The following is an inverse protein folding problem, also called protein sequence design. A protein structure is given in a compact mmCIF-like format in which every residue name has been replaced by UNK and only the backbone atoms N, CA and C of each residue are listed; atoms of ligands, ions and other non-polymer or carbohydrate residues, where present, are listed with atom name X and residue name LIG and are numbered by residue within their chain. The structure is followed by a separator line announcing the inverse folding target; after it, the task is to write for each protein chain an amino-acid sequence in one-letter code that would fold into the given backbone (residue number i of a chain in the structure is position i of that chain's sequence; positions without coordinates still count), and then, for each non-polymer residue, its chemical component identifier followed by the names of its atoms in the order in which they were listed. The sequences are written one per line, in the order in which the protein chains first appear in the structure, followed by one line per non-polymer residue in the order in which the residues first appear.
data_IF_989153911067
#
_entry.id   IF_989153911067
#
_cell.length_a   1.000
_cell.length_b   1.000
_cell.length_c   1.000
_cell.angle_alpha   90.00
_cell.angle_beta   90.00
_cell.angle_gamma   90.00
#
_symmetry.space_group_name_H-M   'P 1'
#
loop_
_entity.id
_entity.type
_entity.pdbx_description
1 polymer ?
#
# COMPACT_ATOMS: atom_id res chain seq x y z
N UNK A 1 59.62 -47.09 6.71
CA UNK A 1 58.80 -45.97 5.44
C UNK A 1 59.04 -44.41 6.89
N UNK A 2 60.63 -43.90 5.96
CA UNK A 2 60.93 -42.77 6.66
C UNK A 2 59.73 -41.78 6.21
N UNK A 3 58.65 -40.72 6.85
CA UNK A 3 58.19 -39.26 6.67
C UNK A 3 59.08 -38.64 7.04
N UNK A 4 58.82 -37.85 5.42
CA UNK A 4 60.06 -36.69 5.42
C UNK A 4 59.37 -35.22 6.36
N UNK A 5 60.54 -35.11 7.32
CA UNK A 5 60.29 -34.19 8.11
C UNK A 5 59.85 -32.63 7.66
N UNK A 6 59.90 -32.67 6.52
CA UNK A 6 59.36 -31.57 5.89
C UNK A 6 58.10 -31.22 5.40
N UNK A 7 57.37 -32.06 5.44
CA UNK A 7 55.61 -32.23 5.62
C UNK A 7 55.21 -31.63 6.86
N UNK A 8 55.81 -32.30 7.74
CA UNK A 8 55.09 -32.14 9.90
C UNK A 8 55.57 -30.19 10.04
N UNK A 9 56.59 -30.15 9.18
CA UNK A 9 57.02 -28.39 9.48
C UNK A 9 55.59 -27.64 8.73
N UNK A 10 55.60 -27.94 7.71
CA UNK A 10 54.46 -27.21 6.36
C UNK A 10 53.58 -27.48 7.39
N UNK A 11 52.66 -28.47 8.03
CA UNK A 11 51.30 -27.99 8.43
C UNK A 11 51.32 -27.64 9.66
N UNK A 12 52.22 -27.80 10.55
CA UNK A 12 52.53 -26.66 12.09
C UNK A 12 52.36 -25.81 11.33
N UNK A 13 53.04 -25.26 10.63
CA UNK A 13 53.13 -23.26 10.16
C UNK A 13 51.74 -23.35 9.47
N UNK A 14 51.50 -23.90 8.96
CA UNK A 14 49.74 -23.83 8.42
C UNK A 14 48.37 -23.71 9.34
N UNK A 15 48.85 -24.70 10.37
CA UNK A 15 48.19 -24.55 11.48
C UNK A 15 48.02 -23.37 12.14
N UNK A 16 49.34 -22.63 12.13
CA UNK A 16 49.66 -21.64 13.26
C UNK A 16 49.45 -20.58 12.66
N UNK A 17 49.61 -20.39 11.34
CA UNK A 17 48.92 -19.21 10.22
C UNK A 17 47.31 -19.25 10.83
N UNK A 18 46.66 -20.46 10.16
CA UNK A 18 45.13 -20.10 10.96
C UNK A 18 45.23 -19.62 12.21
N UNK A 19 45.37 -20.40 13.36
CA UNK A 19 45.55 -19.99 14.59
C UNK A 19 45.62 -18.58 14.61
N UNK A 20 46.56 -17.78 14.01
CA UNK A 20 46.87 -16.42 14.33
C UNK A 20 46.37 -15.51 13.58
N UNK A 21 45.17 -15.86 12.54
CA UNK A 21 44.18 -15.36 11.83
C UNK A 21 42.90 -14.18 12.82
N UNK A 22 43.65 -13.07 13.34
CA UNK A 22 42.50 -12.71 14.49
C UNK A 22 40.90 -13.26 13.37
N UNK A 23 40.15 -13.69 13.94
CA UNK A 23 39.04 -13.83 13.88
C UNK A 23 38.23 -12.32 13.37
N UNK A 24 38.87 -11.76 13.01
CA UNK A 24 38.45 -10.47 11.82
C UNK A 24 36.78 -10.32 11.61
N UNK A 25 36.05 -11.17 12.58
CA UNK A 25 34.64 -10.08 12.06
C UNK A 25 34.61 -9.22 11.76
N UNK A 26 34.35 -8.41 11.02
CA UNK A 26 33.97 -6.87 10.95
C UNK A 26 32.83 -6.40 12.08
N UNK A 27 34.06 -6.11 13.12
CA UNK A 27 32.93 -5.60 14.36
C UNK A 27 32.02 -4.36 14.18
N UNK A 28 30.77 -4.41 13.59
CA UNK A 28 29.69 -3.58 13.58
C UNK A 28 30.64 -2.28 13.72
N UNK A 29 30.55 -1.04 12.85
CA UNK A 29 31.01 -0.26 12.98
C UNK A 29 29.82 0.56 13.86
N UNK A 30 29.90 1.12 14.83
CA UNK A 30 29.59 1.29 15.77
C UNK A 30 28.47 2.60 15.54
N UNK A 31 27.43 2.34 15.11
CA UNK A 31 26.50 3.42 14.28
C UNK A 31 26.59 4.89 14.85
N UNK A 32 26.18 5.96 14.24
CA UNK A 32 26.81 7.11 15.15
C UNK A 32 26.33 7.23 16.36
N UNK A 33 26.87 7.10 17.83
CA UNK A 33 26.60 7.50 18.70
C UNK A 33 26.30 8.86 19.14
N UNK A 34 25.31 8.79 19.55
CA UNK A 34 24.41 10.38 19.27
C UNK A 34 23.31 10.05 18.60
N UNK A 35 22.12 10.31 18.97
CA UNK A 35 20.65 10.28 19.16
C UNK A 35 20.18 11.29 17.97
N UNK A 36 19.31 10.89 17.01
CA UNK A 36 19.22 12.11 15.82
C UNK A 36 18.46 12.91 16.75
N UNK A 37 18.44 14.20 16.56
CA UNK A 37 18.00 15.39 17.61
C UNK A 37 16.37 15.27 17.52
N UNK A 38 15.81 13.82 16.62
CA UNK A 38 14.53 14.41 17.22
C UNK A 38 13.62 13.78 18.37
N UNK A 39 14.23 12.74 19.13
CA UNK A 39 14.24 11.99 20.42
C UNK A 39 13.39 12.62 21.26
N UNK A 40 12.09 11.97 21.40
CA UNK A 40 10.59 12.76 21.94
C UNK A 40 10.34 13.60 21.04
N UNK A 41 10.37 14.01 19.84
CA UNK A 41 9.37 14.60 19.28
C UNK A 41 8.68 14.16 17.86
N UNK A 42 7.47 15.09 18.06
CA UNK A 42 6.52 14.19 16.81
C UNK A 42 6.86 15.18 15.37
N UNK A 43 7.27 14.24 14.37
CA UNK A 43 7.72 14.97 13.12
C UNK A 43 6.44 15.16 12.29
N UNK A 44 6.01 16.08 11.67
CA UNK A 44 4.80 16.34 10.45
C UNK A 44 5.77 15.79 9.01
N UNK A 45 5.95 14.92 8.98
CA UNK A 45 6.02 14.27 7.51
C UNK A 45 5.14 14.82 6.00
N UNK A 46 5.26 15.54 5.53
CA UNK A 46 4.44 15.61 4.34
C UNK A 46 5.16 14.94 3.17
N UNK A 47 4.29 14.00 2.48
CA UNK A 47 4.55 13.16 1.26
C UNK A 47 3.28 13.92 0.34
N UNK A 48 4.75 14.57 -0.30
CA UNK A 48 4.25 15.06 -2.15
C UNK A 48 4.74 14.85 -3.36
N UNK A 49 4.49 13.05 -3.04
CA UNK A 49 4.99 12.38 -4.05
C UNK A 49 4.21 11.37 -4.51
N UNK A 50 3.60 11.30 -5.43
CA UNK A 50 2.82 10.24 -5.95
C UNK A 50 3.23 8.57 -6.20
N UNK A 51 2.44 7.81 -5.60
CA UNK A 51 2.48 6.05 -5.86
C UNK A 51 1.52 5.51 -7.29
N UNK A 52 2.62 6.09 -8.34
CA UNK A 52 2.41 5.81 -9.79
C UNK A 52 2.67 4.70 -10.11
N UNK A 53 1.36 3.47 -10.26
CA UNK A 53 1.80 1.76 -10.03
C UNK A 53 2.67 1.81 -11.87
N UNK A 54 2.80 2.85 -12.83
CA UNK A 54 3.20 2.64 -14.08
C UNK A 54 4.59 3.58 -14.03
N UNK A 55 5.03 3.83 -13.09
CA UNK A 55 6.71 4.08 -12.76
C UNK A 55 7.80 2.92 -12.81
N UNK A 56 8.44 2.65 -13.44
CA UNK A 56 9.70 1.88 -13.13
C UNK A 56 10.17 1.59 -11.49
N UNK A 57 10.20 2.41 -11.46
CA UNK A 57 10.82 2.92 -9.93
C UNK A 57 9.50 2.14 -8.42
N UNK A 58 8.30 1.82 -9.07
CA UNK A 58 7.32 1.14 -8.40
C UNK A 58 6.43 2.70 -7.21
N UNK A 59 6.26 1.84 -6.50
CA UNK A 59 5.72 2.79 -5.34
C UNK A 59 6.58 3.52 -4.06
N UNK A 60 6.55 4.81 -4.92
CA UNK A 60 7.54 5.53 -4.31
C UNK A 60 7.75 6.44 -3.13
N UNK A 61 5.89 6.80 -3.11
CA UNK A 61 5.58 7.45 -1.90
C UNK A 61 5.46 6.23 -0.56
N UNK A 62 5.31 4.65 -0.93
CA UNK A 62 4.91 3.68 -0.48
C UNK A 62 6.09 3.74 0.55
N UNK A 63 7.27 3.96 -0.12
CA UNK A 63 8.70 3.37 0.13
C UNK A 63 9.33 4.40 1.04
N UNK A 64 8.95 5.39 0.72
CA UNK A 64 9.57 6.25 1.43
C UNK A 64 8.93 6.66 2.89
N UNK A 65 7.48 6.66 2.93
CA UNK A 65 6.73 6.16 4.16
C UNK A 65 7.37 5.42 4.84
N UNK A 66 7.83 4.12 4.72
CA UNK A 66 8.50 2.78 5.37
C UNK A 66 9.64 3.16 5.71
N UNK A 67 10.32 3.57 4.94
CA UNK A 67 11.79 4.16 5.32
C UNK A 67 12.32 5.21 6.74
N UNK A 68 10.67 6.17 6.30
CA UNK A 68 10.96 7.15 7.43
C UNK A 68 10.59 6.78 9.29
N UNK A 69 9.45 5.91 8.46
CA UNK A 69 9.02 4.75 9.87
C UNK A 69 10.50 4.20 10.46
N UNK A 70 11.12 3.57 9.43
CA UNK A 70 11.75 3.03 9.73
C UNK A 70 12.85 3.65 10.94
N UNK A 71 13.61 4.77 10.22
CA UNK A 71 14.31 5.66 10.85
C UNK A 71 13.91 6.29 12.23
N UNK A 72 12.62 6.56 12.23
CA UNK A 72 11.66 6.84 13.27
C UNK A 72 11.81 5.94 14.45
N UNK A 73 11.63 4.73 14.04
CA UNK A 73 11.83 3.71 15.32
C UNK A 73 13.32 3.43 15.55
N UNK A 74 14.38 3.67 14.85
CA UNK A 74 15.61 3.34 15.15
C UNK A 74 16.23 4.87 16.10
N UNK A 75 15.37 5.69 16.41
CA UNK A 75 15.98 7.10 16.67
C UNK A 75 15.24 7.41 17.28
N UNK A 76 13.79 6.89 18.08
CA UNK A 76 13.04 6.94 18.90
C UNK A 76 12.22 8.31 18.95
N UNK A 77 11.67 8.60 17.60
CA UNK A 77 10.79 10.01 17.85
C UNK A 77 9.33 9.66 16.73
N UNK A 78 8.31 9.90 17.05
CA UNK A 78 7.23 10.07 16.21
C UNK A 78 6.98 10.58 15.10
N UNK A 79 6.39 9.92 14.26
CA UNK A 79 6.21 10.63 12.66
C UNK A 79 4.57 10.86 12.10
N UNK A 80 4.43 11.92 11.78
CA UNK A 80 2.47 12.12 11.59
C UNK A 80 3.09 12.55 10.32
N UNK A 81 2.38 11.46 9.36
CA UNK A 81 2.43 12.06 7.46
C UNK A 81 1.53 12.61 7.38
N UNK A 82 1.16 13.63 6.54
CA UNK A 82 0.10 14.21 6.37
C UNK A 82 0.64 14.61 4.45
N UNK A 83 -0.83 14.44 3.59
CA UNK A 83 -0.96 14.71 2.22
C UNK A 83 -0.97 15.93 2.49
N UNK A 84 -0.76 16.66 1.34
CA UNK A 84 -1.07 18.20 0.95
C UNK A 84 -1.96 18.37 0.37
N UNK A 85 -2.57 19.25 1.12
CA UNK A 85 -4.10 19.04 -0.40
C UNK A 85 -3.75 20.02 -1.70
N UNK A 86 -4.50 19.81 -2.55
CA UNK A 86 -4.47 20.40 -3.96
C UNK A 86 -3.83 21.96 -4.12
N UNK A 87 -3.33 22.56 -4.64
CA UNK A 87 -2.62 24.01 -4.50
C UNK A 87 -1.78 24.39 -3.11
N UNK A 88 -1.16 23.21 -2.29
CA UNK A 88 -0.22 23.49 -1.26
C UNK A 88 0.91 23.37 -2.11
N UNK A 89 1.52 24.98 -1.37
CA UNK A 89 3.13 24.94 -1.72
C UNK A 89 3.85 24.17 -0.65
N UNK A 90 4.14 23.33 -0.94
CA UNK A 90 4.62 22.22 0.25
C UNK A 90 6.15 22.80 0.48
N UNK A 91 6.76 23.05 -0.33
CA UNK A 91 7.93 23.77 -0.05
C UNK A 91 7.67 25.02 0.56
N UNK A 92 7.02 26.27 0.98
CA UNK A 92 6.63 27.29 0.83
C UNK A 92 6.06 26.70 2.63
N UNK A 93 5.17 26.10 2.70
CA UNK A 93 4.88 25.30 3.94
C UNK A 93 6.26 25.36 5.26
N UNK A 94 7.11 24.08 3.99
CA UNK A 94 8.12 23.66 4.78
C UNK A 94 8.85 24.71 5.08
N UNK A 95 9.28 25.98 4.44
CA UNK A 95 10.19 26.86 4.82
C UNK A 95 9.35 27.46 5.85
N UNK A 96 8.17 27.96 6.27
CA UNK A 96 7.60 28.49 6.89
C UNK A 96 7.42 27.51 8.22
N UNK A 97 7.58 26.20 8.37
CA UNK A 97 7.96 25.40 9.60
C UNK A 97 6.60 24.47 9.64
N UNK A 98 5.69 24.71 9.01
CA UNK A 98 4.34 23.64 9.09
C UNK A 98 4.69 22.57 8.88
N UNK A 99 5.72 22.33 7.92
CA UNK A 99 6.09 20.60 7.77
C UNK A 99 7.69 20.47 8.75
N UNK A 100 7.81 19.64 8.99
CA UNK A 100 9.25 19.35 9.92
C UNK A 100 10.06 18.72 8.51
N UNK A 101 9.47 17.84 7.48
CA UNK A 101 10.25 16.96 7.01
C UNK A 101 9.23 16.93 5.51
N UNK A 102 9.42 16.96 4.33
CA UNK A 102 8.84 16.43 3.29
C UNK A 102 9.58 15.70 2.16
N UNK A 103 8.68 15.22 1.87
CA UNK A 103 9.33 13.82 0.03
C UNK A 103 8.72 14.36 -1.14
N UNK A 104 9.55 14.94 -1.34
CA UNK A 104 9.16 16.00 -2.95
C UNK A 104 10.29 15.27 -3.90
N UNK A 105 9.48 15.34 -5.10
CA UNK A 105 10.36 15.65 -6.40
C UNK A 105 11.14 16.44 -6.48
N UNK A 106 12.53 15.56 -6.42
CA UNK A 106 13.89 16.90 -6.31
C UNK A 106 14.24 17.78 -7.37
N UNK A 107 13.17 17.96 -8.08
CA UNK A 107 13.25 19.20 -9.16
C UNK A 107 11.88 20.39 -8.60
N UNK A 108 11.39 20.06 -7.28
CA UNK A 108 10.72 20.79 -6.42
C UNK A 108 11.62 22.04 -5.64
N UNK A 109 12.60 21.44 -5.59
CA UNK A 109 13.69 22.59 -4.34
C UNK A 109 14.81 23.45 -5.62
N UNK A 110 14.46 23.24 -6.62
CA UNK A 110 15.52 24.42 -7.45
C UNK A 110 15.21 25.90 -7.02
N UNK A 111 16.15 26.39 -6.66
CA UNK A 111 16.20 27.52 -6.62
C UNK A 111 16.33 27.85 -4.90
N UNK A 112 16.04 27.21 -3.99
CA UNK A 112 15.39 27.32 -2.67
C UNK A 112 17.02 26.85 -1.45
N UNK A 113 16.96 27.28 -0.54
CA UNK A 113 17.98 27.35 0.19
C UNK A 113 17.05 25.91 1.52
N UNK A 114 16.95 25.41 1.02
CA UNK A 114 16.38 23.90 2.18
C UNK A 114 17.72 22.89 2.11
N UNK A 115 17.57 22.37 3.11
CA UNK A 115 18.46 20.63 3.42
C UNK A 115 18.02 20.15 2.61
N UNK A 116 18.40 19.25 1.92
CA UNK A 116 17.74 18.13 1.71
C UNK A 116 18.63 16.66 1.53
N UNK A 117 18.19 15.86 1.59
CA UNK A 117 18.48 14.30 1.20
C UNK A 117 17.92 13.78 0.44
N UNK A 118 19.00 12.93 -0.65
CA UNK A 118 18.92 12.09 -1.70
C UNK A 118 17.97 10.84 -0.86
N UNK A 119 16.93 11.07 -1.39
CA UNK A 119 15.87 9.22 -0.62
C UNK A 119 16.22 8.74 -1.96
N UNK A 120 15.76 7.07 -1.29
CA UNK A 120 15.81 5.87 -1.62
C UNK A 120 14.61 6.16 -2.73
N UNK A 121 15.01 6.07 -4.09
CA UNK A 121 13.79 6.32 -5.05
C UNK A 121 14.41 7.67 -6.22
N UNK A 122 14.72 7.10 -7.71
CA UNK A 122 14.99 8.33 -8.35
C UNK A 122 13.99 9.39 -8.45
N UNK A 123 14.53 10.47 -8.35
CA UNK A 123 14.15 11.43 -8.69
C UNK A 123 13.24 12.49 -7.16
N UNK A 124 13.17 11.86 -6.12
CA UNK A 124 12.85 12.12 -5.04
C UNK A 124 13.88 12.48 -4.03
N UNK A 125 13.51 13.52 -3.13
CA UNK A 125 13.91 13.81 -2.69
C UNK A 125 14.02 14.04 -1.07
N UNK A 126 14.16 13.79 0.61
CA UNK A 126 13.89 14.34 2.09
C UNK A 126 14.20 15.56 2.18
N UNK A 127 13.21 16.59 2.38
CA UNK A 127 13.78 17.93 2.29
C UNK A 127 13.42 18.26 4.07
N UNK A 128 14.26 19.15 4.58
CA UNK A 128 13.86 19.53 6.08
C UNK A 128 13.07 20.69 6.27
N UNK A 129 12.49 21.52 6.92
CA UNK A 129 12.24 22.77 7.74
C UNK A 129 13.81 23.41 7.90
N UNK A 130 14.11 24.41 7.96
CA UNK A 130 15.14 25.13 8.43
C UNK A 130 15.63 24.74 9.49
N UNK A 131 14.77 25.51 10.92
CA UNK A 131 15.13 24.55 12.20
C UNK A 131 15.21 23.33 12.53
N UNK A 132 15.36 22.45 11.77
CA UNK A 132 15.61 20.85 11.46
C UNK A 132 17.30 20.65 10.46
N UNK A 133 17.66 21.99 9.76
CA UNK A 133 18.49 21.67 8.72
C UNK A 133 20.19 20.78 9.91
N UNK A 134 20.17 21.27 11.01
CA UNK A 134 21.61 20.70 11.61
C UNK A 134 21.24 19.09 11.31
N UNK A 135 19.83 18.63 11.54
CA UNK A 135 19.56 17.16 11.69
C UNK A 135 19.74 16.25 10.13
N UNK A 136 19.90 16.89 9.13
CA UNK A 136 19.86 16.37 7.65
C UNK A 136 21.40 15.35 7.70
N UNK A 137 22.80 16.05 8.15
CA UNK A 137 23.08 15.10 7.62
C UNK A 137 23.39 13.72 8.43
N UNK A 138 22.84 13.59 9.87
CA UNK A 138 22.61 12.65 10.46
C UNK A 138 20.88 11.58 10.09
N UNK A 139 20.46 12.01 9.20
CA UNK A 139 19.27 11.12 8.31
C UNK A 139 19.61 11.12 7.77
N UNK A 140 20.94 11.67 6.83
CA UNK A 140 21.13 11.12 5.73
C UNK A 140 22.61 9.62 5.91
N UNK A 141 22.81 10.37 6.65
CA UNK A 141 24.46 8.96 7.28
C UNK A 141 23.18 7.77 7.52
N UNK A 142 22.43 7.78 8.19
CA UNK A 142 21.21 6.68 8.71
C UNK A 142 20.79 5.90 7.16
N UNK A 143 20.17 6.69 6.50
CA UNK A 143 19.64 6.25 4.86
C UNK A 143 20.72 5.38 4.57
N UNK A 144 21.93 5.95 4.31
CA UNK A 144 22.74 5.69 3.32
C UNK A 144 23.10 4.27 3.63
N UNK A 145 23.80 4.53 5.24
CA UNK A 145 23.91 2.83 5.67
C UNK A 145 22.68 1.87 5.87
N UNK A 146 21.40 2.34 5.95
CA UNK A 146 20.39 1.29 5.94
C UNK A 146 20.19 0.78 3.96
N UNK A 147 20.65 2.05 3.23
CA UNK A 147 20.86 1.32 2.00
C UNK A 147 22.19 0.18 1.93
N UNK A 148 23.04 0.36 2.53
CA UNK A 148 23.81 -0.83 2.39
C UNK A 148 23.19 -2.07 3.23
N UNK A 149 22.03 -2.62 3.61
CA UNK A 149 21.76 -3.77 4.50
C UNK A 149 20.81 -4.62 3.20
N UNK A 150 20.56 -6.07 3.94
CA UNK A 150 19.85 -6.89 3.21
C UNK A 150 18.30 -6.31 3.50
N UNK A 151 17.94 -5.82 4.36
CA UNK A 151 16.87 -4.96 4.93
C UNK A 151 16.27 -4.11 4.13
N UNK A 152 17.09 -3.26 3.46
CA UNK A 152 16.72 -2.26 2.45
C UNK A 152 16.37 -2.73 1.17
N UNK A 153 17.58 -3.44 0.83
CA UNK A 153 17.38 -4.39 -0.49
C UNK A 153 15.67 -5.30 -0.31
N UNK A 154 15.45 -5.83 0.78
CA UNK A 154 14.05 -6.85 1.08
C UNK A 154 13.01 -5.61 0.47
N UNK A 155 13.33 -4.12 1.65
CA UNK A 155 11.99 -3.33 1.09
C UNK A 155 11.66 -2.70 -0.12
N UNK A 156 13.13 -2.57 -0.54
CA UNK A 156 13.10 -1.56 -1.92
C UNK A 156 12.48 -2.94 -2.81
N UNK A 157 12.75 -3.86 -2.67
CA UNK A 157 12.00 -5.18 -3.49
C UNK A 157 10.74 -5.36 -3.40
N UNK A 158 10.09 -4.92 -2.20
CA UNK A 158 8.44 -4.90 -1.57
C UNK A 158 8.07 -3.92 -2.77
N UNK A 159 8.35 -3.03 -2.43
CA UNK A 159 7.63 -1.45 -3.15
C UNK A 159 7.80 -1.36 -4.59
N UNK A 160 8.95 -1.99 -5.33
CA UNK A 160 9.15 -1.86 -6.68
C UNK A 160 8.90 -3.26 -7.55
N UNK A 161 8.24 -4.32 -6.75
CA UNK A 161 7.45 -5.38 -7.32
C UNK A 161 6.21 -5.06 -8.01
N UNK A 162 5.45 -4.40 -7.69
CA UNK A 162 3.99 -3.86 -8.12
C UNK A 162 3.97 -4.55 -9.42
N UNK A 163 3.97 -5.73 -9.93
CA UNK A 163 3.38 -5.79 -11.44
C UNK A 163 2.34 -5.48 -11.78
N UNK A 164 1.79 -5.22 -13.16
CA UNK A 164 0.56 -5.85 -13.34
C UNK A 164 0.51 -7.34 -13.72
N UNK A 165 -1.16 -7.22 -13.15
CA UNK A 165 -0.67 -8.34 -12.84
C UNK A 165 -1.38 -9.54 -14.21
N UNK A 166 -2.14 -8.82 -16.00
CA UNK A 166 -2.28 -9.08 -16.66
C UNK A 166 -1.40 -9.13 -17.21
N UNK A 167 -0.28 -8.47 -17.45
CA UNK A 167 0.87 -8.51 -17.72
C UNK A 167 1.94 -9.91 -17.31
N UNK A 168 1.60 -10.15 -16.35
CA UNK A 168 2.60 -11.65 -15.52
C UNK A 168 1.71 -12.69 -16.00
N UNK A 169 0.11 -12.90 -16.45
CA UNK A 169 -0.46 -13.69 -17.00
C UNK A 169 -0.52 -13.93 -18.55
N UNK A 170 -0.73 -12.77 -19.16
CA UNK A 170 -0.19 -13.16 -20.82
C UNK A 170 1.53 -13.36 -21.04
N UNK A 171 2.29 -12.77 -20.28
CA UNK A 171 3.37 -13.62 -20.44
C UNK A 171 3.56 -14.64 -19.82
N UNK A 172 3.17 -15.53 -19.16
CA UNK A 172 2.96 -16.93 -18.95
C UNK A 172 3.86 -16.62 -17.20
N UNK A 173 4.19 -15.87 -17.03
CA UNK A 173 4.93 -15.39 -15.74
C UNK A 173 4.56 -15.75 -14.56
N UNK A 174 4.89 -16.54 -13.86
CA UNK A 174 4.46 -16.62 -11.89
C UNK A 174 5.32 -15.49 -10.76
N UNK A 175 4.49 -14.89 -10.03
CA UNK A 175 4.53 -14.13 -9.12
C UNK A 175 4.96 -14.97 -7.36
N UNK A 176 5.68 -14.56 -6.88
CA UNK A 176 5.75 -14.63 -5.41
C UNK A 176 4.80 -13.46 -4.92
N UNK A 177 4.83 -12.44 -4.85
CA UNK A 177 4.07 -11.07 -4.03
C UNK A 177 2.88 -10.74 -4.98
N UNK A 178 1.78 -10.19 -4.56
CA UNK A 178 1.10 -9.41 -5.41
C UNK A 178 1.58 -7.84 -5.31
N UNK A 179 1.39 -7.28 -3.63
CA UNK A 179 1.86 -6.10 -3.36
C UNK A 179 2.92 -6.06 -2.38
N UNK A 180 3.16 -4.89 -1.98
CA UNK A 180 4.48 -4.93 -0.52
C UNK A 180 3.09 -5.26 0.77
N UNK A 181 1.89 -5.04 1.01
CA UNK A 181 0.99 -5.29 1.81
C UNK A 181 0.67 -6.58 2.14
N UNK A 182 1.03 -8.07 1.29
CA UNK A 182 0.23 -9.15 1.47
C UNK A 182 0.28 -9.82 2.64
N UNK A 183 1.47 -9.70 3.76
CA UNK A 183 0.95 -10.17 5.22
C UNK A 183 -0.47 -9.60 5.48
N UNK A 184 -0.53 -8.12 5.11
CA UNK A 184 -1.51 -7.46 6.11
C UNK A 184 -3.48 -7.82 5.60
N UNK A 185 -3.20 -7.96 4.09
CA UNK A 185 -3.74 -8.52 3.48
C UNK A 185 -4.84 -9.87 3.71
N UNK A 186 -3.42 -10.78 3.80
CA UNK A 186 -3.53 -12.02 4.48
C UNK A 186 -4.03 -12.49 6.19
N UNK A 187 -3.75 -11.03 6.65
CA UNK A 187 -4.42 -10.55 8.18
C UNK A 187 -5.86 -10.35 7.65
N UNK A 188 -6.36 -9.66 7.12
CA UNK A 188 -7.54 -8.84 7.63
C UNK A 188 -8.46 -9.82 6.47
N UNK A 189 -7.79 -10.54 5.28
CA UNK A 189 -8.87 -11.67 4.50
C UNK A 189 -9.46 -12.70 5.56
N UNK A 190 -8.38 -12.81 6.42
CA UNK A 190 -9.12 -13.83 7.31
C UNK A 190 -10.51 -13.84 8.48
N UNK A 191 -10.21 -12.21 8.67
CA UNK A 191 -11.26 -11.74 9.00
C UNK A 191 -12.82 -11.56 8.75
N UNK A 192 -12.63 -11.29 7.12
CA UNK A 192 -13.43 -11.47 6.26
C UNK A 192 -14.48 -12.56 5.78
N UNK A 193 -13.38 -13.85 6.16
CA UNK A 193 -13.89 -15.36 5.52
C UNK A 193 -13.88 -15.29 3.99
N UNK A 194 -12.91 -13.99 3.82
CA UNK A 194 -12.49 -14.01 2.20
C UNK A 194 -10.98 -15.12 2.02
N UNK A 195 -10.62 -14.99 0.59
CA UNK A 195 -9.43 -15.78 -0.11
C UNK A 195 -8.87 -13.94 -0.49
N UNK A 196 -7.30 -13.92 0.43
CA UNK A 196 -6.75 -12.90 0.00
C UNK A 196 -6.51 -11.73 -1.03
N UNK A 197 -6.78 -13.33 -1.99
CA UNK A 197 -6.61 -12.87 -3.26
C UNK A 197 -8.06 -12.00 -3.83
N UNK A 198 -8.86 -12.01 -3.40
CA UNK A 198 -9.95 -11.62 -3.79
C UNK A 198 -9.90 -9.68 -2.88
N UNK A 199 -9.58 -9.89 -2.09
CA UNK A 199 -9.20 -8.47 -1.72
C UNK A 199 -8.12 -7.92 -2.24
N UNK A 200 -6.58 -8.80 -2.50
CA UNK A 200 -5.95 -7.90 -3.40
C UNK A 200 -6.61 -7.58 -4.89
N UNK A 201 -7.43 -8.30 -5.04
CA UNK A 201 -7.83 -7.81 -6.34
C UNK A 201 -9.04 -6.81 -7.02
N UNK A 202 -9.63 -6.16 -5.34
CA UNK A 202 -10.84 -5.22 -4.80
C UNK A 202 -9.80 -4.08 -4.47
N UNK A 203 -8.64 -4.14 -4.03
CA UNK A 203 -7.58 -2.93 -3.93
C UNK A 203 -6.69 -2.65 -5.39
N UNK A 204 -6.43 -4.28 -6.00
CA UNK A 204 -5.77 -3.59 -6.96
C UNK A 204 -6.62 -2.69 -8.21
N UNK A 205 -7.98 -2.86 -7.96
CA UNK A 205 -9.04 -1.94 -8.94
C UNK A 205 -9.25 -0.79 -8.20
N UNK A 206 -8.97 -0.60 -6.70
CA UNK A 206 -9.20 0.66 -6.13
C UNK A 206 -8.56 1.57 -6.83
N UNK A 207 -6.92 1.24 -6.40
CA UNK A 207 -5.80 1.87 -6.16
C UNK A 207 -4.30 1.50 -6.51
N UNK A 208 -4.26 0.47 -7.35
CA UNK A 208 -3.19 0.03 -7.65
C UNK A 208 -2.48 -0.06 -6.97
N UNK A 209 -2.17 -0.46 -5.26
CA UNK A 209 -2.05 -0.55 -4.17
C UNK A 209 -1.19 0.81 -3.78
N UNK A 210 -1.30 1.75 -4.20
CA UNK A 210 -1.20 3.22 -3.90
C UNK A 210 -1.84 3.86 -2.43
N UNK A 211 -1.03 4.40 -1.94
CA UNK A 211 -1.12 4.97 -0.67
C UNK A 211 -1.62 6.24 -0.44
N UNK A 212 -1.34 6.60 -1.78
CA UNK A 212 -1.53 7.79 -2.35
C UNK A 212 -2.82 8.36 -3.22
N UNK A 213 -3.46 7.20 -3.73
CA UNK A 213 -4.70 7.50 -4.81
C UNK A 213 -5.69 7.97 -4.08
N UNK A 214 -6.12 9.17 -5.08
CA UNK A 214 -7.50 9.76 -4.52
C UNK A 214 -8.61 10.13 -5.66
N UNK A 215 -9.65 9.80 -5.84
CA UNK A 215 -10.65 9.95 -6.70
C UNK A 215 -11.34 11.53 -6.21
N UNK A 216 -11.96 12.02 -7.74
CA UNK A 216 -12.74 13.20 -7.58
C UNK A 216 -13.70 13.36 -7.03
N UNK A 217 -14.01 12.08 -5.93
CA UNK A 217 -15.14 12.34 -4.91
C UNK A 217 -13.86 12.37 -3.53
N UNK A 218 -12.93 12.29 -4.05
CA UNK A 218 -12.22 12.44 -2.26
C UNK A 218 -12.22 11.06 -1.64
N UNK A 219 -12.77 9.72 -2.12
CA UNK A 219 -12.35 8.54 -1.69
C UNK A 219 -10.38 8.46 -1.89
N UNK A 220 -9.71 7.83 -0.54
CA UNK A 220 -8.61 7.77 -0.52
C UNK A 220 -7.92 6.94 -0.45
N UNK A 221 -6.78 6.30 -0.22
CA UNK A 221 -5.43 5.45 0.10
C UNK A 221 -5.75 4.07 -1.21
N UNK A 222 -5.39 3.29 -0.40
CA UNK A 222 -5.41 1.67 -1.06
C UNK A 222 -7.33 0.94 -0.89
N UNK A 223 -7.54 1.26 -0.39
CA UNK A 223 -9.17 0.88 -0.26
C UNK A 223 -10.27 1.89 -0.65
N UNK A 224 -9.50 3.12 -1.70
CA UNK A 224 -10.30 4.37 -1.44
C UNK A 224 -11.36 4.34 -0.57
N UNK A 225 -11.26 4.71 0.54
CA UNK A 225 -12.04 5.22 1.70
C UNK A 225 -12.07 7.09 1.75
N UNK A 226 -13.79 7.29 1.78
CA UNK A 226 -14.26 8.59 2.16
C UNK A 226 -13.89 9.01 3.57
N UNK A 227 -13.11 9.78 3.33
CA UNK A 227 -12.14 10.08 4.84
C UNK A 227 -13.47 10.78 5.80
N UNK A 228 -13.94 10.59 6.76
CA UNK A 228 -14.79 11.48 7.90
C UNK A 228 -13.86 12.85 8.16
N UNK A 229 -14.15 14.35 8.19
CA UNK A 229 -13.15 15.43 8.19
C UNK A 229 -12.20 15.14 9.93
N UNK A 230 -10.59 15.16 8.96
CA UNK A 230 -9.66 15.16 9.82
C UNK A 230 -9.36 14.03 10.09
N UNK A 231 -9.31 12.77 9.52
CA UNK A 231 -8.91 11.28 9.24
C UNK A 231 -8.21 11.14 8.27
N UNK A 232 -8.00 11.84 6.97
CA UNK A 232 -7.25 11.62 5.88
C UNK A 232 -6.27 11.15 5.86
N UNK A 233 -5.24 12.22 6.87
CA UNK A 233 -3.98 11.82 6.58
C UNK A 233 -3.43 10.10 7.39
N UNK A 234 -4.51 9.88 8.23
CA UNK A 234 -5.03 8.56 9.04
C UNK A 234 -4.96 7.99 7.97
N UNK A 235 -5.34 7.65 6.60
CA UNK A 235 -6.02 7.21 5.97
C UNK A 235 -4.27 6.31 5.00
N UNK A 236 -3.14 7.20 4.94
CA UNK A 236 -1.67 7.28 4.52
C UNK A 236 -0.89 6.31 5.38
N UNK A 237 -1.22 5.71 6.49
CA UNK A 237 -1.02 4.70 7.29
C UNK A 237 -2.03 2.98 6.23
N UNK A 238 -0.88 1.99 5.87
CA UNK A 238 -1.61 1.11 5.12
C UNK A 238 -2.11 0.31 5.89
N UNK A 239 -2.19 0.17 7.41
CA UNK A 239 -2.95 -0.57 8.60
C UNK A 239 -4.64 0.22 8.51
N UNK A 240 -4.50 1.55 9.33
CA UNK A 240 -5.73 2.16 9.15
C UNK A 240 -6.39 2.26 7.66
N UNK A 241 -5.87 2.75 7.24
CA UNK A 241 -6.91 2.42 5.65
C UNK A 241 -7.31 0.63 5.32
N UNK A 242 -6.75 -0.17 5.39
CA UNK A 242 -7.08 -1.96 5.42
C UNK A 242 -7.99 -2.01 6.53
N UNK A 243 -8.24 -1.77 7.34
CA UNK A 243 -8.88 -1.73 8.81
C UNK A 243 -10.36 -1.14 8.41
N UNK A 244 -9.96 0.16 8.25
CA UNK A 244 -11.16 0.73 7.49
C UNK A 244 -12.12 0.33 6.34
N UNK A 245 -11.69 -0.21 5.41
CA UNK A 245 -12.45 -0.52 4.31
C UNK A 245 -12.90 -2.28 4.68
N UNK A 246 -11.74 -2.72 5.31
CA UNK A 246 -12.25 -4.33 6.07
C UNK A 246 -13.33 -4.40 6.29
N UNK A 247 -13.38 -3.24 7.44
CA UNK A 247 -14.87 -2.71 8.19
C UNK A 247 -15.96 -2.61 7.43
N UNK A 248 -15.75 -1.97 6.81
CA UNK A 248 -17.22 -1.62 5.44
C UNK A 248 -17.58 -2.84 4.64
N UNK A 249 -16.64 -3.87 4.59
CA UNK A 249 -16.32 -5.68 3.72
C UNK A 249 -17.42 -5.82 4.46
N UNK A 250 -16.93 -6.02 6.05
CA UNK A 250 -17.87 -6.55 7.01
C UNK A 250 -19.57 -6.26 7.12
N UNK A 251 -19.47 -5.27 7.48
CA UNK A 251 -20.56 -4.69 7.31
C UNK A 251 -21.49 -4.65 6.13
N UNK A 252 -20.97 -4.60 5.12
CA UNK A 252 -22.01 -5.03 3.84
C UNK A 252 -22.16 -6.17 4.09
N UNK A 253 -21.21 -7.25 4.30
CA UNK A 253 -21.66 -9.18 4.12
C UNK A 253 -22.53 -9.28 5.15
N UNK A 254 -22.67 -8.63 6.51
CA UNK A 254 -23.68 -8.69 7.41
C UNK A 254 -24.75 -8.18 7.10
N UNK A 255 -24.83 -7.16 6.37
CA UNK A 255 -26.43 -6.43 5.69
C UNK A 255 -26.87 -7.05 4.57
N UNK A 256 -26.29 -8.10 3.61
CA UNK A 256 -26.80 -8.94 2.86
C UNK A 256 -27.00 -10.43 3.36
N UNK A 257 -26.66 -10.71 4.09
CA UNK A 257 -26.87 -12.19 5.40
C UNK A 257 -27.89 -11.88 6.00
N UNK A 258 -28.37 -10.45 6.04
CA UNK A 258 -29.38 -10.23 6.91
C UNK A 258 -30.92 -10.15 6.30
N UNK A 259 -30.55 -10.05 4.69
CA UNK A 259 -31.44 -10.33 3.15
C UNK A 259 -31.91 -11.63 3.14
N UNK A 260 -31.17 -12.44 3.55
CA UNK A 260 -31.22 -14.23 3.47
C UNK A 260 -30.08 -14.34 2.36
N UNK A 261 -29.14 -13.54 2.20
CA UNK A 261 -27.99 -14.48 1.58
C UNK A 261 -26.94 -15.11 2.33
N UNK A 262 -26.58 -16.47 1.84
CA UNK A 262 -25.52 -17.26 2.50
C UNK A 262 -24.10 -16.90 1.87
N UNK A 263 -23.58 -17.13 2.58
CA UNK A 263 -21.61 -17.36 2.57
C UNK A 263 -21.43 -17.70 1.24
N UNK A 264 -21.07 -17.44 0.58
CA UNK A 264 -20.28 -18.03 -1.26
C UNK A 264 -20.17 -17.19 -1.90
N UNK A 265 -20.09 -17.43 -3.15
CA UNK A 265 -19.60 -16.67 -4.17
C UNK A 265 -20.93 -15.87 -4.90
N UNK A 266 -22.12 -16.32 -4.32
CA UNK A 266 -22.85 -14.87 -4.71
C UNK A 266 -23.05 -13.68 -3.53
N UNK A 267 -23.13 -14.26 -2.51
CA UNK A 267 -22.62 -12.81 -1.46
C UNK A 267 -21.16 -12.01 -1.88
N UNK A 268 -20.12 -12.93 -1.91
CA UNK A 268 -18.79 -12.57 -2.26
C UNK A 268 -18.89 -11.11 -3.52
N UNK A 269 -20.11 -11.57 -4.44
CA UNK A 269 -20.27 -10.58 -5.77
C UNK A 269 -20.78 -9.26 -5.79
N UNK A 270 -21.89 -9.79 -4.85
CA UNK A 270 -23.11 -8.84 -4.48
C UNK A 270 -21.98 -8.04 -3.36
N UNK A 271 -21.45 -7.98 -2.50
CA UNK A 271 -20.46 -7.39 -1.64
C UNK A 271 -19.60 -6.16 -2.51
N UNK A 272 -18.68 -6.99 -3.40
CA UNK A 272 -18.11 -6.33 -4.51
C UNK A 272 -18.99 -5.12 -5.09
N UNK A 273 -20.10 -5.77 -5.59
CA UNK A 273 -20.69 -5.09 -5.87
C UNK A 273 -21.30 -3.52 -5.25
N UNK A 274 -21.78 -3.98 -4.22
CA UNK A 274 -22.32 -2.59 -3.34
C UNK A 274 -21.26 -2.39 -2.69
N UNK A 275 -20.09 -2.54 -2.26
CA UNK A 275 -18.61 -1.61 -1.74
C UNK A 275 -18.87 -0.47 -3.01
N UNK A 276 -18.91 -1.15 -4.53
CA UNK A 276 -18.85 0.61 -5.50
C UNK A 276 -19.83 1.44 -5.68
N UNK A 277 -21.24 0.55 -5.30
CA UNK A 277 -22.55 1.50 -6.01
C UNK A 277 -23.21 1.48 -4.38
N UNK A 278 -22.91 0.74 -3.86
CA UNK A 278 -23.65 1.55 -2.17
C UNK A 278 -24.83 0.03 -1.81
N UNK A 279 -24.91 -0.28 -1.07
CA UNK A 279 -25.62 -1.18 -0.04
C UNK A 279 -27.38 -1.14 -1.06
N UNK A 280 -27.60 0.28 -0.42
CA UNK A 280 -29.19 0.76 -1.14
C UNK A 280 -29.56 0.62 -2.49
N UNK A 281 -28.13 0.66 -3.59
CA UNK A 281 -27.96 -0.02 -5.10
C UNK A 281 -28.60 -1.60 -4.85
N UNK A 282 -28.17 -1.86 -4.69
CA UNK A 282 -27.92 -3.44 -4.74
C UNK A 282 -29.58 -4.04 -4.19
N UNK A 283 -29.95 -3.28 -2.40
CA UNK A 283 -31.35 -3.86 -2.58
C UNK A 283 -32.53 -3.23 -3.44
N UNK A 284 -31.89 -2.40 -3.65
CA UNK A 284 -33.29 -1.43 -5.10
C UNK A 284 -33.15 -3.07 -6.18
N UNK A 285 -31.78 -3.51 -6.60
CA UNK A 285 -31.45 -4.15 -7.80
C UNK A 285 -32.00 -5.75 -7.17
N UNK A 286 -32.02 -6.07 -5.61
CA UNK A 286 -32.80 -7.14 -5.17
C UNK A 286 -33.94 -7.07 -5.58
N UNK A 287 -35.04 -6.19 -5.23
CA UNK A 287 -36.23 -5.84 -5.27
C UNK A 287 -37.19 -5.92 -6.93
N UNK A 288 -35.57 -5.36 -7.81
CA UNK A 288 -36.18 -5.63 -8.93
C UNK A 288 -36.26 -7.06 -9.37
N UNK A 289 -35.58 -7.60 -9.21
CA UNK A 289 -35.06 -9.33 -8.93
C UNK A 289 -36.63 -9.88 -8.96
N UNK A 290 -37.02 -9.43 -7.38
CA UNK A 290 -37.77 -10.16 -7.08
C UNK A 290 -39.37 -9.71 -8.04
N UNK A 291 -39.34 -8.30 -8.29
CA UNK A 291 -40.04 -8.36 -9.61
C UNK A 291 -40.70 -8.83 -10.29
N UNK A 292 -39.22 -9.26 -11.32
CA UNK A 292 -39.08 -9.68 -12.54
C UNK A 292 -39.33 -11.50 -11.92
N UNK A 293 -39.72 -12.13 -10.70
CA UNK A 293 -39.43 -13.32 -10.60
C UNK A 293 -38.38 -14.20 -10.27
N UNK A 294 -37.43 -13.30 -10.49
CA UNK A 294 -35.90 -13.77 -10.35
C UNK A 294 -35.75 -14.06 -8.86
N UNK A 295 -34.75 -14.82 -8.50
CA UNK A 295 -34.06 -14.95 -7.02
C UNK A 295 -33.25 -13.72 -6.55
N UNK A 296 -33.78 -12.99 -6.00
CA UNK A 296 -32.78 -11.83 -5.43
C UNK A 296 -31.43 -12.24 -4.73
N UNK A 297 -30.95 -14.08 -4.34
CA UNK A 297 -29.89 -13.57 -3.86
C UNK A 297 -28.73 -14.17 -5.03
N UNK A 298 -29.01 -14.79 -6.09
CA UNK A 298 -27.95 -15.44 -7.24
C UNK A 298 -27.47 -14.05 -8.03
N UNK A 299 -26.40 -13.74 -8.19
CA UNK A 299 -25.72 -12.53 -8.77
C UNK A 299 -25.80 -12.77 -10.04
N UNK A 300 -25.91 -13.84 -10.81
CA UNK A 300 -26.59 -13.77 -12.00
C UNK A 300 -27.85 -13.11 -12.30
N UNK A 301 -29.05 -13.45 -11.61
CA UNK A 301 -30.18 -12.43 -11.96
C UNK A 301 -29.59 -11.19 -11.81
N UNK A 302 -29.08 -10.98 -10.22
CA UNK A 302 -29.16 -9.40 -10.08
C UNK A 302 -28.25 -8.63 -11.21
N UNK A 303 -27.27 -9.04 -11.87
CA UNK A 303 -26.59 -9.27 -13.37
C UNK A 303 -27.52 -8.92 -14.30
N UNK A 304 -28.80 -9.52 -14.70
CA UNK A 304 -29.48 -9.49 -15.66
C UNK A 304 -30.11 -8.02 -15.29
N UNK A 305 -30.78 -7.96 -14.56
CA UNK A 305 -31.49 -6.57 -13.98
C UNK A 305 -30.82 -5.37 -13.69
N UNK A 306 -29.67 -5.76 -13.56
CA UNK A 306 -28.75 -4.14 -13.52
C UNK A 306 -29.05 -3.26 -14.80
N UNK A 307 -28.89 -3.59 -16.22
CA UNK A 307 -29.25 -2.77 -16.99
C UNK A 307 -30.59 -2.26 -17.11
N UNK A 308 -31.91 -3.03 -16.38
CA UNK A 308 -33.02 -2.79 -16.60
C UNK A 308 -33.69 -1.93 -15.39
N UNK A 309 -32.81 -1.31 -14.47
CA UNK A 309 -32.58 -0.37 -13.85
C UNK A 309 -32.91 0.74 -13.99
N UNK A 310 -32.00 1.31 -15.48
CA UNK A 310 -32.16 2.57 -15.66
C UNK A 310 -33.56 2.48 -16.58
N UNK A 311 -34.47 1.85 -16.78
CA UNK A 311 -35.82 1.71 -17.33
C UNK A 311 -37.19 1.85 -16.83
N UNK A 312 -36.76 1.23 -15.29
CA UNK A 312 -37.51 1.39 -14.48
C UNK A 312 -37.78 2.17 -13.78
N UNK A 313 -36.53 3.44 -13.20
CA UNK A 313 -36.14 4.24 -12.27
C UNK A 313 -37.62 4.76 -11.89
N UNK A 314 -38.62 4.83 -12.72
CA UNK A 314 -39.56 5.83 -12.35
C UNK A 314 -40.96 4.69 -12.07
N UNK A 315 -40.81 3.59 -12.21
CA UNK A 315 -42.15 2.80 -12.28
C UNK A 315 -42.03 2.04 -10.68
N UNK A 316 -40.92 2.31 -10.07
CA UNK A 316 -40.24 1.19 -8.86
C UNK A 316 -40.51 2.18 -7.61
N UNK A 317 -41.67 2.47 -7.03
CA UNK A 317 -41.74 3.23 -5.42
C UNK A 317 -40.55 3.46 -4.57
N UNK A 318 -39.93 2.26 -4.66
CA UNK A 318 -38.77 1.64 -3.99
C UNK A 318 -37.33 2.38 -4.60
N UNK A 319 -36.97 2.52 -5.90
CA UNK A 319 -36.11 3.72 -6.38
C UNK A 319 -35.73 4.86 -5.76
N UNK A 320 -35.71 5.24 -4.23
CA UNK A 320 -35.89 6.64 -3.69
C UNK A 320 -33.97 7.24 -4.09
N UNK A 321 -33.41 6.15 -5.23
CA UNK A 321 -32.23 7.25 -5.18
C UNK A 321 -31.52 7.33 -6.50
N UNK A 322 -32.66 7.89 -7.24
CA UNK A 322 -32.87 8.42 -9.02
C UNK A 322 -32.00 7.19 -10.01
N UNK A 323 -31.59 7.82 -10.91
CA UNK A 323 -31.30 6.96 -12.15
C UNK A 323 -30.06 6.21 -11.88
N UNK A 324 -29.84 4.79 -12.01
CA UNK A 324 -28.62 4.02 -11.60
C UNK A 324 -28.72 3.35 -13.62
N UNK A 325 -27.63 3.56 -13.91
CA UNK A 325 -27.41 2.61 -15.19
C UNK A 325 -26.27 1.67 -15.47
N UNK A 326 -25.46 1.11 -13.98
CA UNK A 326 -24.77 -0.09 -13.53
C UNK A 326 -24.05 -0.44 -14.40
N UNK A 327 -23.60 -0.11 -15.72
CA UNK A 327 -22.57 -0.38 -16.44
C UNK A 327 -21.28 -0.23 -16.00
N UNK A 328 -21.34 0.84 -14.85
CA UNK A 328 -19.65 1.17 -14.36
C UNK A 328 -19.70 0.00 -13.18
N UNK A 329 -20.69 -0.47 -12.48
CA UNK A 329 -20.55 -1.23 -11.33
C UNK A 329 -20.26 -2.58 -11.77
N UNK A 330 -20.91 -2.91 -13.21
CA UNK A 330 -20.83 -4.43 -14.01
C UNK A 330 -19.20 -4.52 -14.14
N UNK A 331 -18.47 -3.67 -14.69
CA UNK A 331 -17.51 -3.52 -15.37
C UNK A 331 -16.56 -3.52 -13.93
N UNK A 332 -16.98 -3.27 -12.95
CA UNK A 332 -15.84 -2.66 -11.39
C UNK A 332 -15.74 -4.50 -11.28
N UNK A 333 -17.22 -5.14 -10.80
CA UNK A 333 -17.26 -6.41 -10.46
C UNK A 333 -16.46 -7.32 -11.38
N UNK A 334 -16.51 -7.12 -12.93
CA UNK A 334 -16.16 -8.53 -13.54
C UNK A 334 -14.17 -7.83 -13.38
N UNK A 335 -14.02 -6.63 -13.58
CA UNK A 335 -12.36 -6.72 -13.35
C UNK A 335 -11.87 -7.05 -11.69
N UNK A 336 -12.57 -6.76 -10.83
CA UNK A 336 -12.43 -7.70 -9.51
C UNK A 336 -12.12 -8.89 -9.60
N UNK A 337 -13.58 -9.48 -10.28
CA UNK A 337 -12.98 -10.96 -10.50
C UNK A 337 -12.15 -11.68 -11.41
N UNK A 338 -11.61 -10.81 -12.59
CA UNK A 338 -10.77 -10.50 -13.31
C UNK A 338 -9.40 -10.80 -12.92
N UNK A 339 -9.38 -9.76 -11.57
CA UNK A 339 -7.97 -9.98 -11.81
C UNK A 339 -7.63 -10.80 -9.97
N UNK A 340 -8.84 -11.00 -9.75
CA UNK A 340 -9.32 -12.71 -8.96
C UNK A 340 -8.76 -13.97 -9.64
N UNK A 341 -8.96 -14.10 -10.42
CA UNK A 341 -8.78 -15.23 -11.49
C UNK A 341 -7.62 -15.59 -11.96
N UNK A 342 -6.80 -14.12 -12.39
CA UNK A 342 -5.67 -13.79 -12.82
C UNK A 342 -4.56 -14.33 -11.62
N UNK A 343 -4.70 -13.77 -10.00
CA UNK A 343 -4.00 -14.23 -9.15
C UNK A 343 -3.95 -15.32 -8.56
N UNK A 344 -5.04 -16.06 -8.77
CA UNK A 344 -5.14 -17.53 -8.32
C UNK A 344 -4.29 -18.13 -9.28
N UNK A 345 -4.00 -17.87 -10.61
CA UNK A 345 -3.01 -18.66 -11.92
C UNK A 345 -1.84 -18.04 -11.17
N UNK A 346 -1.42 -17.07 -11.36
CA UNK A 346 0.19 -16.34 -11.43
C UNK A 346 0.71 -16.65 -10.11
N UNK A 347 0.28 -16.61 -8.94
CA UNK A 347 0.61 -16.74 -7.73
C UNK A 347 1.08 -18.03 -7.36
N UNK A 348 2.43 -18.31 -6.53
CA UNK A 348 2.84 -19.67 -6.62
C UNK A 348 3.16 -19.11 -4.99
#
# INVERSE_FOLDING_TARGET
MKVRPLKLIVAVVLLIVCGLLPLWSPTPKPGPSGPLSFTGDTVVCAIAVDDLPLTPEGLVAGLNIELIRRCARADSFEVRFVRPLPGDLVRDSLAAGRYDLAVLPADSLVGMDLERIDAAGEGVVWALAPHHGSKADSLERWLVRFMETEDYTAEHQRFTCVRNPRRAFDGGRYISRISPYDATLRAAARELQWDWRLLAALIYTESKFSLTAESRRGAFGLMQIVPEPGERDALLDPLNNLEHGAAHIKRLQRYFRSKGMEPGDDLDHIVVAAYNAGEGRLTDLMSLAELKGLDPTNWENIREVIPLMAEHADSIETVARGRFYGGETLAYVDTVFTYYNIYKVILR
#
